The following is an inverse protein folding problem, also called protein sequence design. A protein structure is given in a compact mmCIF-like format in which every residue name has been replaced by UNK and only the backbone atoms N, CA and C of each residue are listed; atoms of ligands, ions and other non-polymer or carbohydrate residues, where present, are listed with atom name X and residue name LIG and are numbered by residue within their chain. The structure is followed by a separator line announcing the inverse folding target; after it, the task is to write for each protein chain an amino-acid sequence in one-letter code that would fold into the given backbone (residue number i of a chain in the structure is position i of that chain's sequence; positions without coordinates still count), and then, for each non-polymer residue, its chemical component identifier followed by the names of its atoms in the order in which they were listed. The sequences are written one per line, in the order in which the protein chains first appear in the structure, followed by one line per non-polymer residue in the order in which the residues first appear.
data_IF_280362964879
#
_entry.id   IF_280362964879
#
_cell.length_a   1.000
_cell.length_b   1.000
_cell.length_c   1.000
_cell.angle_alpha   90.00
_cell.angle_beta   90.00
_cell.angle_gamma   90.00
#
_symmetry.space_group_name_H-M   'P 1'
#
loop_
_entity.id
_entity.type
_entity.pdbx_description
1 polymer ?
#
# COMPACT_ATOMS: atom_id res chain seq x y z
N UNK A 1 29.62 25.39 0.43
CA UNK A 1 30.25 24.08 -0.64
C UNK A 1 29.75 24.49 -1.83
N UNK A 2 30.84 24.65 -2.61
CA UNK A 2 30.75 25.08 -4.08
C UNK A 2 29.96 23.66 -4.82
N UNK A 3 28.72 24.36 -5.58
CA UNK A 3 28.52 23.36 -6.77
C UNK A 3 29.60 22.79 -7.61
N UNK A 4 29.66 21.43 -7.67
CA UNK A 4 30.38 20.99 -8.74
C UNK A 4 29.87 21.35 -10.22
N UNK A 5 31.51 21.56 -11.14
CA UNK A 5 31.58 22.44 -12.13
C UNK A 5 30.90 22.25 -13.08
N UNK A 6 30.64 20.73 -13.02
CA UNK A 6 29.40 19.98 -14.17
C UNK A 6 28.24 20.69 -13.87
N UNK A 7 27.67 20.49 -12.60
CA UNK A 7 26.43 21.53 -12.59
C UNK A 7 25.73 22.93 -13.29
N UNK A 8 26.61 23.27 -12.68
CA UNK A 8 26.81 24.61 -12.83
C UNK A 8 26.63 25.10 -14.36
N UNK A 9 27.58 24.42 -15.45
CA UNK A 9 27.75 24.31 -17.02
C UNK A 9 26.29 23.88 -17.22
N UNK A 10 25.70 22.43 -16.43
CA UNK A 10 24.61 22.15 -17.14
C UNK A 10 23.62 22.99 -16.89
N UNK A 11 23.13 23.42 -15.57
CA UNK A 11 22.12 24.70 -14.95
C UNK A 11 22.34 25.86 -15.97
N UNK A 12 23.35 26.30 -16.47
CA UNK A 12 23.49 27.45 -17.44
C UNK A 12 23.11 27.19 -18.34
N UNK A 13 23.61 26.00 -19.29
CA UNK A 13 22.77 25.88 -20.46
C UNK A 13 21.40 25.47 -20.41
N UNK A 14 20.71 24.92 -19.06
CA UNK A 14 19.37 25.13 -19.36
C UNK A 14 18.76 26.36 -19.02
N UNK A 15 19.18 27.26 -18.38
CA UNK A 15 18.69 28.18 -17.82
C UNK A 15 19.14 29.70 -18.96
N UNK A 16 19.99 29.55 -19.87
CA UNK A 16 20.73 30.40 -21.04
C UNK A 16 19.76 30.72 -21.82
N UNK A 17 19.07 31.89 -21.50
CA UNK A 17 18.15 33.17 -23.12
C UNK A 17 19.72 32.50 -23.72
N UNK A 18 19.93 32.13 -24.97
CA UNK A 18 21.00 32.31 -25.91
C UNK A 18 19.84 32.52 -27.28
N UNK A 19 19.94 34.24 -27.35
CA UNK A 19 19.39 34.42 -28.80
C UNK A 19 18.51 33.76 -29.97
N UNK A 20 17.76 32.36 -29.42
CA UNK A 20 16.87 32.34 -30.45
C UNK A 20 15.64 31.89 -29.42
N UNK A 21 14.60 32.49 -29.56
CA UNK A 21 13.39 32.21 -28.19
C UNK A 21 12.95 30.79 -28.63
N UNK A 22 13.28 30.49 -30.12
CA UNK A 22 12.90 29.08 -30.80
C UNK A 22 13.46 27.58 -29.91
N UNK A 23 14.46 28.18 -29.32
CA UNK A 23 15.13 26.80 -28.54
C UNK A 23 14.70 27.13 -27.59
N UNK A 24 14.54 27.95 -27.00
CA UNK A 24 14.08 28.05 -25.49
C UNK A 24 12.62 27.67 -25.33
N UNK A 25 11.73 28.16 -26.28
CA UNK A 25 10.94 27.52 -26.27
C UNK A 25 10.35 25.89 -26.02
N UNK A 26 11.21 24.85 -26.93
CA UNK A 26 11.04 23.70 -27.19
C UNK A 26 11.59 23.13 -25.70
N UNK A 27 12.87 24.05 -25.15
CA UNK A 27 13.34 23.07 -23.87
C UNK A 27 12.44 23.13 -22.62
N UNK A 28 11.38 24.20 -22.58
CA UNK A 28 10.40 24.22 -21.73
C UNK A 28 9.43 23.18 -21.58
N UNK A 29 8.85 23.33 -23.18
CA UNK A 29 7.84 22.05 -23.05
C UNK A 29 8.06 21.19 -22.89
N UNK A 30 9.28 20.38 -23.72
CA UNK A 30 9.78 19.03 -23.47
C UNK A 30 10.07 18.77 -21.87
N UNK A 31 10.45 19.64 -20.90
CA UNK A 31 11.05 19.88 -19.72
C UNK A 31 9.14 19.22 -18.92
N UNK A 32 8.40 20.07 -19.23
CA UNK A 32 6.43 20.15 -18.98
C UNK A 32 6.51 19.26 -19.47
N UNK A 33 6.67 18.50 -20.42
CA UNK A 33 5.80 17.15 -20.71
C UNK A 33 6.43 15.81 -20.59
N UNK A 34 7.85 16.35 -20.20
CA UNK A 34 8.19 14.88 -19.22
C UNK A 34 8.18 15.00 -17.54
N UNK A 35 8.10 16.29 -16.79
CA UNK A 35 7.61 16.27 -15.46
C UNK A 35 6.46 16.12 -15.34
N UNK A 36 5.50 16.12 -16.18
CA UNK A 36 4.17 15.52 -16.30
C UNK A 36 3.65 14.17 -16.42
N UNK A 37 4.87 13.61 -17.45
CA UNK A 37 4.37 12.21 -17.68
C UNK A 37 4.78 11.75 -16.57
N UNK A 38 5.94 12.31 -15.88
CA UNK A 38 6.73 11.20 -14.83
C UNK A 38 5.61 11.49 -13.72
N UNK A 39 4.85 11.96 -13.52
CA UNK A 39 4.23 12.97 -12.20
C UNK A 39 3.10 12.31 -12.43
N UNK A 40 2.61 11.96 -13.48
CA UNK A 40 1.34 10.95 -13.86
C UNK A 40 1.54 9.33 -13.79
N UNK A 41 2.49 8.99 -13.96
CA UNK A 41 3.00 7.69 -13.65
C UNK A 41 3.42 7.19 -12.28
N UNK A 42 3.58 8.36 -11.46
CA UNK A 42 4.12 8.19 -9.97
C UNK A 42 2.67 7.80 -9.47
N UNK A 43 1.83 8.83 -9.83
CA UNK A 43 0.31 8.89 -9.20
C UNK A 43 -0.46 7.84 -9.53
N UNK A 44 -0.16 7.10 -10.52
CA UNK A 44 -0.96 6.32 -10.92
C UNK A 44 -0.53 4.71 -10.14
N UNK A 45 0.63 4.91 -10.14
CA UNK A 45 1.10 3.53 -9.09
C UNK A 45 0.89 3.68 -7.51
N UNK A 46 0.82 4.87 -7.67
CA UNK A 46 0.70 4.85 -5.68
C UNK A 46 -0.38 4.79 -5.58
N UNK A 47 -1.75 5.10 -6.22
CA UNK A 47 -2.76 4.74 -6.06
C UNK A 47 -3.34 3.20 -6.54
N UNK A 48 -2.52 2.67 -7.33
CA UNK A 48 -2.66 1.25 -7.65
C UNK A 48 -1.98 0.65 -6.29
N UNK A 49 -0.70 0.85 -5.95
CA UNK A 49 -0.07 -0.07 -4.91
C UNK A 49 -0.76 0.67 -3.47
N UNK A 50 -1.29 1.20 -3.56
CA UNK A 50 -2.35 2.18 -2.12
C UNK A 50 -3.44 0.97 -1.97
N UNK A 51 -3.91 0.93 -3.52
CA UNK A 51 -5.29 0.01 -3.29
C UNK A 51 -5.11 -1.07 -3.44
N UNK A 52 -4.18 -1.94 -3.89
CA UNK A 52 -3.77 -3.10 -3.79
C UNK A 52 -3.67 -3.88 -2.31
N UNK A 53 -2.83 -2.79 -1.89
CA UNK A 53 -2.92 -2.50 -0.15
C UNK A 53 -4.26 -2.98 0.65
N UNK A 54 -4.55 -1.94 0.50
CA UNK A 54 -5.97 -1.89 0.87
C UNK A 54 -7.08 -2.97 0.70
N UNK A 55 -7.66 -3.31 -0.03
CA UNK A 55 -7.98 -4.59 -0.95
C UNK A 55 -7.74 -5.91 -0.41
N UNK A 56 -6.17 -5.67 -0.54
CA UNK A 56 -5.76 -7.38 0.28
C UNK A 56 -6.06 -7.38 1.78
N UNK A 57 -5.68 -6.52 2.44
CA UNK A 57 -6.15 -6.45 4.08
C UNK A 57 -7.48 -6.63 4.32
N UNK A 58 -8.40 -6.10 3.47
CA UNK A 58 -9.80 -6.17 3.71
C UNK A 58 -10.31 -7.39 3.32
N UNK A 59 -9.68 -8.56 2.47
CA UNK A 59 -9.88 -9.61 2.14
C UNK A 59 -9.20 -10.61 3.01
N UNK A 60 -8.04 -10.13 3.44
CA UNK A 60 -6.79 -11.21 4.24
C UNK A 60 -7.64 -11.02 5.59
N UNK A 61 -7.76 -9.81 6.53
CA UNK A 61 -7.71 -8.99 7.27
C UNK A 61 -8.89 -9.90 8.63
N UNK A 62 -10.04 -10.44 7.95
CA UNK A 62 -10.78 -11.19 8.09
C UNK A 62 -10.78 -12.29 8.97
N UNK A 63 -10.23 -13.11 7.81
CA UNK A 63 -9.99 -14.77 7.99
C UNK A 63 -8.65 -14.87 8.82
N UNK A 64 -9.19 -15.42 9.84
CA UNK A 64 -8.52 -16.14 11.02
C UNK A 64 -7.35 -17.13 10.69
N UNK A 65 -6.12 -17.05 10.58
CA UNK A 65 -4.73 -17.78 10.31
C UNK A 65 -5.22 -19.60 10.87
N UNK A 66 -5.75 -19.80 11.98
CA UNK A 66 -5.98 -20.76 12.47
C UNK A 66 -7.31 -20.61 13.11
N UNK A 67 -7.93 -21.87 13.07
CA UNK A 67 -9.39 -21.93 14.22
C UNK A 67 -9.38 -23.36 14.81
N UNK A 68 -9.47 -23.33 16.00
CA UNK A 68 -9.24 -24.40 17.01
C UNK A 68 -11.13 -24.54 17.24
N UNK A 69 -11.69 -26.09 16.71
CA UNK A 69 -12.77 -26.34 17.02
C UNK A 69 -13.20 -27.69 17.99
N UNK A 70 -14.24 -27.87 18.48
CA UNK A 70 -14.69 -29.54 18.36
C UNK A 70 -15.12 -29.75 17.68
N UNK A 71 -15.17 -31.10 17.96
CA UNK A 71 -15.88 -32.16 16.85
C UNK A 71 -17.74 -31.79 17.32
N UNK A 72 -17.97 -31.79 18.25
CA UNK A 72 -19.01 -31.21 18.33
C UNK A 72 -19.58 -29.91 18.44
N UNK A 73 -18.80 -28.71 17.91
CA UNK A 73 -18.77 -27.93 17.73
C UNK A 73 -19.23 -27.02 18.73
N UNK A 74 -18.79 -27.36 20.17
CA UNK A 74 -18.78 -26.70 21.55
C UNK A 74 -17.50 -27.08 22.34
N UNK A 75 -16.81 -25.74 22.08
CA UNK A 75 -15.36 -25.63 23.33
C UNK A 75 -15.82 -25.00 24.78
N UNK A 76 -16.28 -26.25 25.00
CA UNK A 76 -16.59 -25.95 26.96
C UNK A 76 -15.45 -25.01 27.38
N UNK A 77 -14.15 -25.27 27.53
CA UNK A 77 -13.02 -25.16 27.74
C UNK A 77 -12.16 -24.15 27.24
N UNK A 78 -12.44 -23.73 26.19
CA UNK A 78 -12.05 -22.08 25.39
C UNK A 78 -11.07 -21.58 26.05
N UNK A 79 -10.84 -20.84 27.61
CA UNK A 79 -10.22 -20.24 27.85
C UNK A 79 -8.92 -20.72 28.30
N UNK A 80 -8.87 -21.56 28.54
CA UNK A 80 -7.82 -22.35 28.84
C UNK A 80 -6.86 -23.15 27.72
N UNK A 81 -7.56 -23.44 26.53
CA UNK A 81 -6.99 -23.85 25.24
C UNK A 81 -6.42 -22.55 24.89
N UNK A 82 -7.60 -21.40 24.64
CA UNK A 82 -6.50 -19.87 24.06
C UNK A 82 -5.39 -19.59 25.08
N UNK A 83 -5.26 -19.69 26.13
CA UNK A 83 -4.12 -19.56 27.12
C UNK A 83 -3.13 -20.87 26.70
N UNK A 84 -3.18 -21.66 25.95
CA UNK A 84 -2.27 -22.56 25.77
C UNK A 84 -1.76 -21.98 24.36
N UNK A 85 -2.73 -21.99 23.42
CA UNK A 85 -2.50 -21.47 22.52
C UNK A 85 -1.59 -20.56 22.11
N UNK A 86 -1.84 -19.07 23.30
CA UNK A 86 -0.84 -17.86 23.33
C UNK A 86 0.12 -18.50 23.55
N UNK A 87 0.97 -18.97 24.50
CA UNK A 87 2.10 -19.81 24.77
C UNK A 87 3.12 -19.73 23.29
N UNK A 88 2.64 -20.23 22.63
CA UNK A 88 3.05 -20.37 20.86
C UNK A 88 3.70 -19.25 20.55
N UNK A 89 5.39 -18.75 20.56
CA UNK A 89 6.02 -17.32 19.90
C UNK A 89 5.03 -16.97 18.50
N UNK A 90 5.21 -17.35 17.89
CA UNK A 90 3.77 -17.49 16.86
C UNK A 90 2.69 -16.95 16.54
N UNK A 91 1.60 -16.62 17.72
CA UNK A 91 0.46 -17.06 18.18
C UNK A 91 0.59 -15.27 18.71
N UNK A 92 0.12 -14.07 17.83
CA UNK A 92 0.25 -12.88 18.28
C UNK A 92 -1.18 -12.34 18.45
N UNK A 93 -2.47 -13.13 18.57
CA UNK A 93 -3.62 -12.93 19.03
C UNK A 93 -4.56 -14.29 18.77
N UNK A 94 -4.93 -13.84 20.47
CA UNK A 94 -6.40 -15.29 19.99
C UNK A 94 -7.78 -14.89 20.61
N UNK A 95 -8.74 -14.73 19.70
CA UNK A 95 -10.21 -14.14 19.93
C UNK A 95 -11.20 -15.43 19.90
N UNK A 96 -12.17 -15.59 20.99
CA UNK A 96 -13.34 -16.75 21.11
C UNK A 96 -14.13 -16.12 19.51
N UNK A 97 -14.78 -17.00 18.82
CA UNK A 97 -16.04 -16.27 18.05
C UNK A 97 -17.05 -18.07 18.14
N UNK A 98 -18.48 -17.49 17.87
CA UNK A 98 -19.28 -18.03 17.59
C UNK A 98 -19.92 -18.03 15.79
N UNK A 99 -19.95 -19.23 15.52
CA UNK A 99 -20.25 -19.55 13.91
C UNK A 99 -21.64 -20.26 13.84
N UNK A 100 -22.90 -20.00 13.70
CA UNK A 100 -24.08 -20.02 13.47
C UNK A 100 -24.68 -20.12 12.16
N UNK A 101 -25.50 -20.77 11.42
CA UNK A 101 -26.11 -20.88 10.50
C UNK A 101 -27.44 -20.07 10.49
N UNK A 102 -28.01 -18.71 10.37
CA UNK A 102 -29.29 -18.56 10.00
C UNK A 102 -30.13 -18.22 9.07
N UNK A 103 -31.59 -18.22 8.95
CA UNK A 103 -32.15 -17.91 7.66
C UNK A 103 -32.97 -16.96 7.97
N UNK A 104 -32.80 -15.66 7.30
CA UNK A 104 -33.76 -14.60 7.97
C UNK A 104 -34.78 -14.50 6.58
N UNK A 105 -36.11 -15.16 7.13
CA UNK A 105 -36.97 -14.48 6.45
C UNK A 105 -37.79 -13.21 6.31
N UNK A 106 -38.07 -12.19 6.16
CA UNK A 106 -38.84 -11.41 5.92
C UNK A 106 -40.23 -11.43 4.90
N UNK A 107 -41.07 -11.58 5.72
CA UNK A 107 -42.53 -11.61 5.56
C UNK A 107 -43.27 -10.28 4.87
#
# INVERSE_FOLDING_TARGET
MALPYELLIGLRYTRAKRRNHFISFISLISMLGIGLGVAALIVVLSVMNGFQKELRTRILGVASHIQITAINGELHNWPAIAGQAAKHPEVRAAAPFVQSQGMFSVD
#
